data_IF_271046161198
#
_entry.id   IF_271046161198
#
_cell.length_a   1.000
_cell.length_b   1.000
_cell.length_c   1.000
_cell.angle_alpha   90.00
_cell.angle_beta   90.00
_cell.angle_gamma   90.00
#
_symmetry.space_group_name_H-M   'P 1'
#
loop_
_entity.id
_entity.type
_entity.pdbx_description
1 polymer ?
#
# COMPACT_ATOMS: atom_id res chain seq x y z
N UNK A 1 -10.49 39.64 20.62
CA UNK A 1 -11.27 39.74 19.28
C UNK A 1 -11.48 38.35 18.52
N UNK A 2 -10.58 37.67 18.43
CA UNK A 2 -10.87 35.92 17.71
C UNK A 2 -12.01 35.47 18.69
N UNK A 3 -12.42 35.53 19.88
CA UNK A 3 -13.43 35.25 20.12
C UNK A 3 -14.87 35.45 19.60
N UNK A 4 -14.68 36.93 19.19
CA UNK A 4 -15.94 37.29 18.61
C UNK A 4 -15.89 37.04 17.52
N UNK A 5 -14.92 36.88 16.41
CA UNK A 5 -15.08 36.25 14.82
C UNK A 5 -15.71 34.93 15.06
N UNK A 6 -15.27 34.05 15.99
CA UNK A 6 -15.45 32.56 16.09
C UNK A 6 -16.71 32.62 16.48
N UNK A 7 -17.52 33.50 17.25
CA UNK A 7 -18.79 33.49 17.89
C UNK A 7 -20.13 34.10 16.64
N UNK A 8 -19.79 35.26 15.32
CA UNK A 8 -20.16 35.19 14.37
C UNK A 8 -20.23 34.51 13.57
N UNK A 9 -19.16 33.87 13.36
CA UNK A 9 -19.01 32.66 12.40
C UNK A 9 -20.00 31.19 12.80
N UNK A 10 -20.00 30.98 14.15
CA UNK A 10 -21.18 29.94 14.53
C UNK A 10 -22.13 30.46 14.44
N UNK A 11 -22.79 31.62 14.24
CA UNK A 11 -24.17 32.40 14.72
C UNK A 11 -24.67 32.62 13.08
N UNK A 12 -23.14 32.60 11.73
CA UNK A 12 -23.73 32.75 10.79
C UNK A 12 -23.73 30.85 10.35
N UNK A 13 -23.46 30.17 10.42
CA UNK A 13 -23.81 28.66 10.59
C UNK A 13 -25.13 28.03 10.82
N UNK A 14 -25.41 28.29 12.20
CA UNK A 14 -26.52 28.32 12.84
C UNK A 14 -28.00 28.61 12.06
N UNK A 15 -27.65 30.28 11.30
CA UNK A 15 -28.74 30.72 10.49
C UNK A 15 -28.75 30.25 9.25
N UNK A 16 -27.64 30.01 8.25
CA UNK A 16 -27.72 29.14 7.15
C UNK A 16 -27.46 27.33 7.59
N UNK A 17 -27.75 26.64 8.15
CA UNK A 17 -28.25 25.19 8.48
C UNK A 17 -27.86 24.71 7.02
N UNK A 18 -28.63 24.64 6.01
CA UNK A 18 -28.86 24.19 4.74
C UNK A 18 -27.66 24.28 3.86
N UNK A 19 -27.26 25.64 4.10
CA UNK A 19 -26.37 26.16 2.86
C UNK A 19 -24.64 25.59 3.71
N UNK A 20 -24.86 25.73 4.83
CA UNK A 20 -23.45 25.19 5.88
C UNK A 20 -23.32 23.48 5.68
N UNK A 21 -24.49 22.96 5.99
CA UNK A 21 -24.81 21.80 6.01
C UNK A 21 -23.99 20.92 4.26
N UNK A 22 -24.45 21.17 3.26
CA UNK A 22 -24.22 20.92 1.87
C UNK A 22 -22.45 21.00 1.74
N UNK A 23 -21.90 22.61 1.99
CA UNK A 23 -20.56 22.76 1.92
C UNK A 23 -19.65 21.92 2.96
N UNK A 24 -20.31 21.82 4.32
CA UNK A 24 -19.33 21.30 5.14
C UNK A 24 -19.34 19.43 4.82
N UNK A 25 -20.59 18.90 4.26
CA UNK A 25 -20.39 17.14 4.24
C UNK A 25 -20.20 17.15 2.85
N UNK A 26 -20.48 17.96 1.62
CA UNK A 26 -19.42 17.57 0.53
C UNK A 26 -17.93 17.84 0.74
N UNK A 27 -17.62 18.99 1.51
CA UNK A 27 -15.67 18.75 1.87
C UNK A 27 -15.43 17.50 2.68
N UNK A 28 -16.28 17.28 3.77
CA UNK A 28 -16.10 16.01 4.39
C UNK A 28 -16.19 14.47 4.12
N UNK A 29 -16.81 14.80 2.57
CA UNK A 29 -17.12 13.16 2.53
C UNK A 29 -15.74 13.23 1.09
N UNK A 30 -15.39 14.43 0.72
CA UNK A 30 -14.18 14.62 -0.35
C UNK A 30 -12.40 14.65 0.09
N UNK A 31 -12.67 15.16 1.63
CA UNK A 31 -11.60 14.14 2.12
C UNK A 31 -11.69 13.23 2.81
N UNK A 32 -12.46 12.78 3.34
CA UNK A 32 -12.94 11.12 3.65
C UNK A 32 -12.59 10.00 2.45
N UNK A 33 -12.97 10.68 1.07
CA UNK A 33 -12.50 9.43 0.20
C UNK A 33 -10.97 9.43 -0.07
N UNK A 34 -10.67 10.62 -0.08
CA UNK A 34 -9.05 11.37 -0.22
C UNK A 34 -7.93 10.50 0.64
N UNK A 35 -8.45 10.29 2.04
CA UNK A 35 -7.82 9.54 2.96
C UNK A 35 -7.85 7.95 2.69
N UNK A 36 -9.30 7.67 2.26
CA UNK A 36 -9.47 6.48 2.63
C UNK A 36 -8.40 5.29 0.95
N UNK A 37 -8.82 6.27 0.28
CA UNK A 37 -7.03 5.85 -1.07
C UNK A 37 -6.19 5.89 -0.35
N UNK A 38 -5.78 6.95 0.27
CA UNK A 38 -4.36 7.02 0.68
C UNK A 38 -3.86 6.23 1.57
N UNK A 39 -4.88 5.65 2.82
CA UNK A 39 -4.67 4.47 3.60
C UNK A 39 -4.62 3.28 2.42
N UNK A 40 -5.23 3.18 1.67
CA UNK A 40 -5.54 1.90 0.74
C UNK A 40 -4.33 2.00 0.16
N UNK A 41 -3.74 2.88 -0.39
CA UNK A 41 -2.33 2.94 -0.87
C UNK A 41 -1.19 2.32 -0.13
N UNK A 42 -1.14 3.24 1.26
CA UNK A 42 -0.14 2.65 1.97
C UNK A 42 -0.56 1.41 2.22
N UNK A 43 -1.51 1.03 3.10
CA UNK A 43 -1.72 -0.73 2.97
C UNK A 43 -0.73 -1.62 1.89
N UNK A 44 -1.61 -1.19 0.74
CA UNK A 44 -1.10 -1.95 -0.62
C UNK A 44 0.51 -1.55 -0.44
N UNK A 45 1.13 -1.22 -0.17
CA UNK A 45 2.62 -0.95 -0.56
C UNK A 45 3.50 -1.34 1.00
N UNK A 46 2.72 -1.53 1.70
CA UNK A 46 3.15 -2.52 3.12
C UNK A 46 3.44 -3.34 3.08
N UNK A 47 2.25 -4.64 2.18
CA UNK A 47 1.98 -5.91 2.36
C UNK A 47 2.65 -6.75 2.51
N UNK A 48 4.05 -6.42 1.35
CA UNK A 48 5.48 -7.34 1.65
C UNK A 48 6.43 -6.94 2.75
N UNK A 49 5.84 -5.74 3.42
CA UNK A 49 7.39 -5.29 4.40
C UNK A 49 6.76 -5.34 5.59
N UNK A 50 6.59 -7.05 6.20
CA UNK A 50 5.86 -7.27 7.46
C UNK A 50 7.43 -7.69 8.47
N UNK A 51 8.43 -8.64 7.04
CA UNK A 51 9.31 -9.09 7.75
C UNK A 51 10.48 -8.36 7.78
N UNK A 52 11.18 -8.51 8.91
CA UNK A 52 12.52 -7.68 9.45
C UNK A 52 13.32 -7.36 8.65
N UNK A 53 13.93 -8.38 7.88
CA UNK A 53 14.82 -8.20 6.65
C UNK A 53 13.93 -8.19 5.21
N UNK A 54 12.42 -7.54 5.35
CA UNK A 54 11.95 -7.80 3.90
C UNK A 54 12.94 -6.92 2.94
N UNK A 55 13.72 -6.47 2.67
CA UNK A 55 14.55 -6.11 1.70
C UNK A 55 15.47 -6.45 0.88
N UNK A 56 15.53 -7.99 1.72
CA UNK A 56 16.74 -9.13 1.17
C UNK A 56 16.13 -10.49 1.42
N UNK A 57 14.17 -10.38 1.34
CA UNK A 57 13.84 -11.62 0.82
C UNK A 57 13.49 -11.36 -0.84
N UNK A 58 13.73 -12.93 -1.10
CA UNK A 58 13.56 -12.06 -3.08
C UNK A 58 12.92 -13.85 -3.41
N UNK A 59 12.01 -13.76 -4.20
CA UNK A 59 11.45 -15.20 -4.62
C UNK A 59 12.11 -15.50 -6.38
N UNK A 60 12.36 -16.34 -6.08
CA UNK A 60 12.81 -17.26 -7.09
C UNK A 60 11.90 -17.58 -8.04
N UNK A 61 12.23 -17.29 -9.44
CA UNK A 61 11.12 -17.60 -10.75
C UNK A 61 11.98 -18.39 -11.94
N UNK A 62 10.94 -18.46 -12.47
CA UNK A 62 11.74 -18.90 -13.70
C UNK A 62 11.40 -18.24 -14.86
N UNK A 63 11.94 -17.47 -15.99
CA UNK A 63 11.43 -16.82 -16.83
C UNK A 63 11.88 -17.54 -18.25
N UNK A 64 11.89 -17.34 -19.55
CA UNK A 64 12.52 -17.26 -20.45
C UNK A 64 11.81 -17.38 -21.74
N UNK A 65 12.12 -18.05 -22.80
CA UNK A 65 11.21 -17.95 -24.32
C UNK A 65 11.43 -19.62 -24.39
N UNK A 66 10.16 -20.22 -24.82
CA UNK A 66 10.06 -22.18 -24.71
C UNK A 66 9.07 -21.84 -26.33
N UNK A 67 9.88 -22.32 -26.56
CA UNK A 67 9.78 -22.73 -28.47
C UNK A 67 8.77 -21.63 -29.04
N UNK A 68 9.24 -20.42 -29.18
CA UNK A 68 8.91 -18.88 -29.17
C UNK A 68 7.64 -18.30 -28.58
N UNK A 69 7.42 -18.99 -27.69
CA UNK A 69 6.55 -18.57 -26.27
C UNK A 69 7.56 -18.00 -25.12
N UNK A 70 7.31 -17.09 -24.71
CA UNK A 70 7.36 -16.50 -23.64
C UNK A 70 6.57 -16.61 -22.28
N UNK A 71 7.83 -17.30 -21.63
CA UNK A 71 6.77 -17.69 -20.12
C UNK A 71 7.63 -17.39 -18.94
N UNK A 72 6.93 -17.05 -17.83
CA UNK A 72 7.37 -16.72 -16.29
C UNK A 72 6.28 -16.87 -15.67
N UNK A 73 7.05 -17.96 -14.70
CA UNK A 73 6.82 -18.58 -13.72
C UNK A 73 6.73 -18.33 -12.62
N UNK A 74 6.29 -18.34 -11.41
CA UNK A 74 6.62 -17.56 -9.78
C UNK A 74 6.95 -19.00 -8.98
N UNK A 75 7.94 -19.76 -10.06
CA UNK A 75 7.54 -21.12 -9.14
C UNK A 75 9.55 -21.73 -10.10
N UNK A 76 10.35 -22.42 -8.86
CA UNK A 76 11.05 -22.99 -9.09
C UNK A 76 11.59 -24.21 -9.06
N UNK A 77 12.40 -25.26 -9.89
CA UNK A 77 12.74 -26.45 -9.23
C UNK A 77 12.88 -26.80 -8.03
N UNK A 78 12.25 -27.85 -7.77
CA UNK A 78 12.72 -28.33 -6.42
C UNK A 78 14.28 -27.80 -5.71
N UNK A 79 15.29 -28.57 -6.47
CA UNK A 79 16.83 -28.59 -6.33
C UNK A 79 17.25 -27.23 -6.39
N UNK A 80 16.52 -25.91 -6.83
CA UNK A 80 16.77 -24.83 -6.92
C UNK A 80 17.66 -23.94 -5.61
N UNK A 81 16.58 -23.93 -4.16
CA UNK A 81 16.46 -23.50 -3.23
C UNK A 81 18.06 -24.09 -2.21
N UNK A 82 18.14 -24.84 -1.97
CA UNK A 82 19.08 -26.08 -1.86
C UNK A 82 20.48 -25.87 -2.56
N UNK A 83 20.50 -25.66 -3.61
CA UNK A 83 21.67 -25.28 -5.08
C UNK A 83 21.90 -24.49 -4.54
N UNK A 84 21.09 -22.81 -4.38
CA UNK A 84 21.73 -22.01 -4.54
C UNK A 84 22.27 -21.45 -2.60
N UNK A 85 21.89 -22.09 -1.93
CA UNK A 85 22.37 -22.12 -0.43
C UNK A 85 23.56 -22.49 -0.69
N UNK A 86 24.17 -23.69 -1.16
CA UNK A 86 25.48 -24.56 -1.36
C UNK A 86 26.24 -23.97 -2.36
N UNK A 87 25.44 -23.50 -3.21
CA UNK A 87 27.21 -22.82 -4.58
C UNK A 87 27.41 -21.08 -4.60
N UNK A 88 26.19 -20.32 -3.81
CA UNK A 88 26.15 -18.95 -3.43
C UNK A 88 26.31 -18.45 -2.04
N UNK A 89 27.83 -18.35 -1.96
CA UNK A 89 27.44 -17.28 -0.56
C UNK A 89 27.12 -15.80 -0.14
N UNK A 90 26.45 -15.11 -0.62
CA UNK A 90 25.59 -14.13 -0.74
C UNK A 90 24.20 -15.09 0.01
N UNK A 91 23.67 -16.46 -0.41
CA UNK A 91 22.49 -16.81 -0.04
C UNK A 91 22.45 -17.40 1.64
N UNK A 92 22.11 -16.59 2.41
CA UNK A 92 22.17 -16.45 4.20
C UNK A 92 21.33 -17.94 4.52
N UNK A 93 19.52 -17.54 3.46
CA UNK A 93 18.70 -19.10 4.20
C UNK A 93 17.98 -18.75 3.00
N UNK A 94 17.18 -20.00 2.41
CA UNK A 94 16.28 -20.36 1.98
C UNK A 94 14.60 -20.83 2.68
N UNK A 95 13.69 -20.62 1.66
CA UNK A 95 12.34 -21.39 2.35
C UNK A 95 11.38 -21.62 1.78
N UNK A 96 10.60 -22.53 1.39
CA UNK A 96 10.05 -23.04 0.81
C UNK A 96 8.34 -23.06 0.93
N UNK A 97 7.06 -22.89 0.39
CA UNK A 97 5.66 -22.93 0.86
C UNK A 97 5.49 -24.16 0.12
#
# INVERSE_FOLDING_TARGET
MFKNYVIVALRNVTKQKAYAFINIAGFAVGLATCILILLYVIHELSYDKFHANANRIYRIGVEGNLSGNYVKYPLSNLGTGPTMLKDYPEVESFTRI
#
